data_IF_594471898746
#
_entry.id   IF_594471898746
#
_cell.length_a   1.000
_cell.length_b   1.000
_cell.length_c   1.000
_cell.angle_alpha   90.00
_cell.angle_beta   90.00
_cell.angle_gamma   90.00
#
_symmetry.space_group_name_H-M   'P 1'
#
loop_
_entity.id
_entity.type
_entity.pdbx_description
1 polymer ?
#
# COMPACT_ATOMS: atom_id res chain seq x y z
N UNK A 1 -11.66 13.14 -3.80
CA UNK A 1 -11.85 11.48 -4.08
C UNK A 1 -12.75 10.82 -3.90
N UNK A 2 -12.72 10.33 -5.91
CA UNK A 2 -13.93 9.87 -6.41
C UNK A 2 -14.36 8.96 -5.66
N UNK A 3 -14.02 8.09 -5.43
CA UNK A 3 -14.64 6.89 -4.47
C UNK A 3 -14.23 6.60 -3.14
N UNK A 4 -13.67 7.44 -2.42
CA UNK A 4 -13.96 7.23 -0.91
C UNK A 4 -13.16 5.86 -0.42
N UNK A 5 -13.91 5.00 0.86
CA UNK A 5 -14.06 3.55 1.14
C UNK A 5 -14.33 2.75 0.57
N UNK A 6 -15.06 2.97 -0.46
CA UNK A 6 -15.33 2.21 -1.93
C UNK A 6 -13.92 2.09 -2.86
N UNK A 7 -12.65 3.04 -2.58
CA UNK A 7 -11.74 3.00 -3.40
C UNK A 7 -10.79 1.86 -3.10
N UNK A 8 -11.19 1.39 -1.94
CA UNK A 8 -10.29 0.51 -1.77
C UNK A 8 -10.60 -1.10 -2.25
N UNK A 9 -9.40 -2.05 -2.06
CA UNK A 9 -9.66 -3.17 -2.31
C UNK A 9 -9.81 -4.38 -0.90
N UNK A 10 -9.60 -3.93 -0.03
CA UNK A 10 -9.92 -4.49 1.25
C UNK A 10 -11.43 -4.71 1.51
N UNK A 11 -12.06 -3.48 1.44
CA UNK A 11 -13.48 -3.33 1.21
C UNK A 11 -14.23 -3.71 0.24
N UNK A 12 -13.99 -4.49 -0.62
CA UNK A 12 -14.50 -5.69 -1.47
C UNK A 12 -14.69 -6.51 -0.94
N UNK A 13 -13.30 -6.92 -0.11
CA UNK A 13 -13.32 -8.69 0.52
C UNK A 13 -13.93 -8.22 1.55
N UNK A 14 -13.71 -7.03 2.88
CA UNK A 14 -14.17 -7.08 4.38
C UNK A 14 -15.37 -5.72 4.26
N UNK A 15 -16.23 -5.47 5.18
CA UNK A 15 -16.31 -4.25 5.59
C UNK A 15 -16.15 -3.67 6.66
N UNK A 16 -15.12 -2.97 6.22
CA UNK A 16 -14.15 -2.17 7.37
C UNK A 16 -15.29 -1.55 8.35
N UNK A 17 -14.94 -1.32 9.68
CA UNK A 17 -15.74 -0.80 10.39
C UNK A 17 -15.85 1.24 10.36
N UNK A 18 -16.91 1.69 10.65
CA UNK A 18 -16.97 3.20 10.81
C UNK A 18 -15.66 3.62 11.16
N UNK A 19 -14.99 3.20 12.53
CA UNK A 19 -14.08 3.96 13.06
C UNK A 19 -13.03 3.89 12.72
N UNK A 20 -12.53 2.70 11.21
CA UNK A 20 -11.28 2.72 10.88
C UNK A 20 -11.21 3.60 9.83
N UNK A 21 -12.07 4.41 9.41
CA UNK A 21 -12.19 5.15 7.86
C UNK A 21 -11.40 6.64 7.99
N UNK A 22 -11.27 7.01 9.34
CA UNK A 22 -10.31 8.09 9.10
C UNK A 22 -8.89 7.63 8.93
N UNK A 23 -8.41 6.31 9.44
CA UNK A 23 -7.10 5.98 9.39
C UNK A 23 -7.36 5.63 7.70
N UNK A 24 -8.14 5.18 7.03
CA UNK A 24 -7.88 4.53 5.80
C UNK A 24 -7.96 5.89 5.22
N UNK A 25 -8.53 6.93 5.33
CA UNK A 25 -8.51 7.95 4.33
C UNK A 25 -6.92 8.28 4.17
N UNK A 26 -5.56 8.14 5.26
CA UNK A 26 -4.46 7.95 5.77
C UNK A 26 -3.66 7.19 5.13
N UNK A 27 -4.39 6.53 4.32
CA UNK A 27 -3.81 4.52 4.51
C UNK A 27 -3.18 4.96 2.68
N UNK A 28 -2.07 4.29 2.32
CA UNK A 28 -1.61 3.62 0.72
C UNK A 28 -2.18 1.76 0.94
N UNK A 29 -2.79 1.40 0.37
CA UNK A 29 -3.18 0.04 0.04
C UNK A 29 -1.97 -0.46 -0.38
N UNK A 30 -1.35 -1.49 -0.38
CA UNK A 30 -0.10 -2.07 -0.70
C UNK A 30 -0.94 -3.51 -0.85
N UNK A 31 -0.48 -4.06 -2.94
CA UNK A 31 -0.96 -5.01 -3.05
C UNK A 31 0.13 -6.37 -2.92
N UNK A 32 0.42 -7.08 -3.77
CA UNK A 32 1.47 -8.43 -3.65
C UNK A 32 2.39 -7.75 -4.41
N UNK A 33 4.03 -7.66 -4.07
CA UNK A 33 5.27 -7.59 -4.87
C UNK A 33 5.34 -8.79 -5.56
N UNK A 34 6.01 -8.36 -6.77
CA UNK A 34 6.44 -9.51 -7.56
C UNK A 34 7.70 -9.06 -8.18
N UNK A 35 8.52 -10.10 -8.28
CA UNK A 35 10.11 -10.17 -8.45
C UNK A 35 10.10 -11.75 -9.32
N UNK A 36 10.51 -11.24 -10.40
CA UNK A 36 10.81 -12.58 -11.64
C UNK A 36 11.28 -13.45 -11.51
N UNK A 37 11.52 -14.53 -11.42
CA UNK A 37 12.26 -15.42 -11.33
C UNK A 37 14.09 -15.47 -10.95
N UNK A 38 14.14 -15.30 -12.09
CA UNK A 38 16.10 -14.61 -12.12
C UNK A 38 16.51 -13.63 -11.37
N UNK A 39 15.83 -12.56 -10.81
CA UNK A 39 16.12 -11.75 -9.67
C UNK A 39 15.60 -12.16 -8.14
N UNK A 40 14.78 -13.19 -8.34
CA UNK A 40 14.83 -13.86 -6.47
C UNK A 40 15.92 -14.02 -6.04
N UNK A 41 16.19 -14.20 -4.86
CA UNK A 41 17.26 -14.67 -3.94
C UNK A 41 18.30 -13.52 -3.98
N UNK A 42 18.17 -12.35 -5.03
CA UNK A 42 18.91 -11.22 -5.28
C UNK A 42 18.42 -10.02 -4.19
N UNK A 43 19.91 -9.23 -3.48
CA UNK A 43 19.21 -8.46 -2.40
C UNK A 43 19.17 -7.03 -3.22
N UNK A 44 19.69 -6.72 -4.76
CA UNK A 44 19.10 -5.34 -4.95
C UNK A 44 17.26 -4.87 -5.50
N UNK A 45 16.46 -6.23 -5.95
CA UNK A 45 15.73 -6.29 -5.96
C UNK A 45 14.08 -5.62 -5.12
N UNK A 46 14.88 -6.26 -3.60
CA UNK A 46 13.83 -5.92 -2.73
C UNK A 46 14.19 -4.93 -2.08
N UNK A 47 15.66 -4.24 -2.30
CA UNK A 47 15.87 -2.95 -1.64
C UNK A 47 15.70 -1.87 -2.72
N UNK A 48 14.93 -2.30 -4.10
CA UNK A 48 14.48 -1.45 -5.05
C UNK A 48 13.36 -0.83 -4.38
N UNK A 49 12.29 -1.90 -4.28
CA UNK A 49 11.10 -2.06 -4.26
C UNK A 49 11.20 -0.95 -2.73
N UNK A 50 11.78 -1.18 -1.95
CA UNK A 50 11.99 -0.30 -0.69
C UNK A 50 11.97 0.66 -0.93
N UNK A 51 13.00 1.05 -1.34
CA UNK A 51 13.28 2.31 -2.62
C UNK A 51 12.30 3.30 -2.55
N UNK A 52 11.54 2.64 -3.65
CA UNK A 52 10.73 2.45 -4.54
C UNK A 52 9.42 3.40 -3.13
N UNK A 53 8.80 2.43 -2.49
CA UNK A 53 7.70 2.66 -1.14
C UNK A 53 8.13 3.90 -0.17
N UNK A 54 9.36 4.13 0.20
CA UNK A 54 9.94 5.18 0.85
C UNK A 54 9.72 6.52 0.10
N UNK A 55 10.28 6.04 -1.06
CA UNK A 55 10.00 7.60 -2.03
C UNK A 55 8.47 8.07 -1.87
N UNK A 56 7.97 7.31 -2.36
CA UNK A 56 6.37 7.75 -2.40
C UNK A 56 5.78 7.93 -1.30
N UNK A 57 6.32 7.29 -0.12
CA UNK A 57 5.57 7.90 1.43
C UNK A 57 6.04 9.12 1.84
N UNK A 58 7.47 9.71 0.70
CA UNK A 58 7.60 10.94 1.39
C UNK A 58 7.12 11.93 0.83
N UNK A 59 6.61 11.58 -0.75
CA UNK A 59 6.13 12.31 -1.76
C UNK A 59 4.44 12.57 -1.39
N UNK A 60 3.61 11.92 -0.55
CA UNK A 60 2.23 11.80 0.07
C UNK A 60 2.83 11.66 1.78
N UNK A 61 2.88 12.54 2.15
CA UNK A 61 3.07 12.55 3.94
C UNK A 61 1.90 12.65 4.21
N UNK A 62 0.87 13.17 3.69
CA UNK A 62 -0.35 12.76 4.13
C UNK A 62 -0.80 11.43 4.27
N UNK A 63 -0.26 10.46 3.65
CA UNK A 63 -0.80 9.31 4.19
C UNK A 63 0.20 8.58 4.90
N UNK A 64 0.07 8.28 6.58
CA UNK A 64 0.61 7.60 7.31
C UNK A 64 0.53 6.29 7.34
N UNK A 65 -0.30 5.62 6.59
CA UNK A 65 0.21 4.08 6.75
C UNK A 65 -0.16 3.79 5.79
N UNK A 66 0.91 2.44 5.55
CA UNK A 66 1.03 1.30 4.92
C UNK A 66 -0.12 -0.04 5.01
N UNK A 67 -0.71 -0.36 4.40
CA UNK A 67 -2.13 -1.38 4.51
C UNK A 67 -1.82 -2.18 3.52
N UNK A 68 -2.14 -3.26 3.59
CA UNK A 68 -2.27 -4.30 2.72
C UNK A 68 -0.76 -5.85 3.17
N UNK A 69 -0.95 -6.82 2.36
CA UNK A 69 0.08 -7.99 2.46
C UNK A 69 0.08 -8.32 1.50
#
# INVERSE_FOLDING_TARGET
PAHGIDGFYVQDLFRVEPELYDMMKHSIEMGRAYITKEYQQKPMPLFLLWKGIVHTTLRFPEHKYLIGG
#
